data_IF_345929214176
#
_entry.id   IF_345929214176
#
_cell.length_a   1.000
_cell.length_b   1.000
_cell.length_c   1.000
_cell.angle_alpha   90.00
_cell.angle_beta   90.00
_cell.angle_gamma   90.00
#
_symmetry.space_group_name_H-M   'P 1'
#
loop_
_entity.id
_entity.type
_entity.pdbx_description
1 polymer ?
#
# COMPACT_ATOMS: atom_id res chain seq x y z
N UNK A 1 8.84 12.27 -3.31
CA UNK A 1 8.08 11.49 -2.80
C UNK A 1 7.29 12.28 -3.04
N UNK A 2 6.44 12.12 -4.52
CA UNK A 2 5.98 12.35 -5.36
C UNK A 2 4.12 12.16 -4.65
N UNK A 3 3.71 10.95 -4.26
CA UNK A 3 2.94 10.83 -4.12
C UNK A 3 2.16 11.02 -2.92
N UNK A 4 2.99 11.48 -1.80
CA UNK A 4 2.24 11.94 -0.72
C UNK A 4 1.97 13.45 -0.64
N UNK A 5 2.43 14.53 -2.08
CA UNK A 5 2.02 15.53 -2.52
C UNK A 5 0.67 15.36 -2.93
N UNK A 6 0.73 14.19 -4.02
CA UNK A 6 -0.72 14.31 -4.61
C UNK A 6 -1.80 13.98 -3.69
N UNK A 7 -1.40 12.66 -2.37
CA UNK A 7 -2.47 12.46 -1.77
C UNK A 7 -3.02 13.57 -0.76
N UNK A 8 -2.04 14.79 -0.56
CA UNK A 8 -2.00 16.10 0.55
C UNK A 8 -3.12 16.67 -0.56
N UNK A 9 -3.01 17.20 -1.54
CA UNK A 9 -4.25 17.32 -2.74
C UNK A 9 -5.28 16.70 -2.80
N UNK A 10 -5.46 16.04 -3.10
CA UNK A 10 -6.36 14.68 -2.78
C UNK A 10 -7.16 14.91 -1.58
N UNK A 11 -6.34 15.01 -0.48
CA UNK A 11 -7.02 14.52 0.73
C UNK A 11 -7.74 16.56 0.98
N UNK A 12 -7.12 17.06 0.96
CA UNK A 12 -8.03 19.05 0.39
C UNK A 12 -9.17 18.70 -0.06
N UNK A 13 -8.90 18.15 -1.06
CA UNK A 13 -10.04 17.92 -2.37
C UNK A 13 -11.00 17.25 -1.67
N UNK A 14 -10.97 16.13 -1.15
CA UNK A 14 -12.15 15.37 -0.07
C UNK A 14 -12.74 16.22 0.40
N UNK A 15 -12.26 16.73 1.49
CA UNK A 15 -12.94 17.75 2.69
C UNK A 15 -13.34 18.71 2.12
N UNK A 16 -12.78 19.44 1.19
CA UNK A 16 -13.03 21.25 0.93
C UNK A 16 -13.99 21.39 -0.54
N UNK A 17 -13.93 19.89 -1.20
CA UNK A 17 -14.56 19.58 -2.55
C UNK A 17 -14.09 20.69 -3.68
N UNK A 18 -12.88 21.46 -3.56
CA UNK A 18 -11.79 22.36 -4.17
C UNK A 18 -10.22 21.65 -3.62
N UNK A 19 -9.57 21.80 -5.15
CA UNK A 19 -8.27 21.88 -5.31
C UNK A 19 -7.32 22.76 -4.16
N UNK A 20 -6.67 22.73 -3.68
CA UNK A 20 -5.57 23.95 -2.65
C UNK A 20 -5.10 24.86 -3.72
N UNK A 21 -4.60 24.38 -4.95
CA UNK A 21 -4.22 25.22 -5.61
C UNK A 21 -4.80 25.34 -6.99
N UNK A 22 -5.33 26.84 -7.32
CA UNK A 22 -6.56 27.53 -8.84
C UNK A 22 -5.47 28.54 -9.16
N UNK A 23 -5.64 28.45 -10.94
CA UNK A 23 -5.45 29.61 -12.35
C UNK A 23 -6.12 29.04 -12.85
N UNK A 24 -6.39 30.66 -13.34
CA UNK A 24 -7.26 30.85 -14.58
C UNK A 24 -6.67 30.09 -15.89
N UNK A 25 -4.81 30.38 -15.76
CA UNK A 25 -4.19 29.75 -16.68
C UNK A 25 -3.12 28.74 -16.06
N UNK A 26 -2.38 28.09 -17.06
CA UNK A 26 -1.67 26.93 -16.67
C UNK A 26 -0.47 27.41 -16.01
N UNK A 27 0.13 28.67 -16.58
CA UNK A 27 1.14 29.66 -16.03
C UNK A 27 0.81 30.01 -14.46
N UNK A 28 -0.04 30.44 -13.83
CA UNK A 28 -0.99 31.14 -12.81
C UNK A 28 -0.68 29.75 -12.14
N UNK A 29 -1.71 29.13 -12.44
CA UNK A 29 -1.65 27.64 -11.38
C UNK A 29 -0.18 26.96 -11.12
N UNK A 30 0.84 26.74 -11.83
CA UNK A 30 2.34 26.61 -11.91
C UNK A 30 2.41 27.58 -10.60
N UNK A 31 2.03 29.56 -10.61
CA UNK A 31 2.81 29.91 -9.85
C UNK A 31 2.06 29.46 -8.49
N UNK A 32 0.72 29.15 -8.37
CA UNK A 32 0.29 29.28 -7.42
C UNK A 32 0.82 28.32 -6.13
N UNK A 33 1.24 26.85 -7.26
CA UNK A 33 1.84 25.62 -7.00
C UNK A 33 3.08 26.06 -6.59
N UNK A 34 3.74 26.99 -6.61
CA UNK A 34 5.14 27.55 -6.33
C UNK A 34 5.35 28.09 -5.43
N UNK A 35 4.23 29.02 -5.11
CA UNK A 35 4.26 29.59 -4.02
C UNK A 35 4.03 28.85 -2.56
N UNK A 36 3.15 27.78 -2.97
CA UNK A 36 2.53 26.77 -1.82
C UNK A 36 1.77 27.74 -0.66
N UNK A 37 1.43 28.53 -0.94
CA UNK A 37 -0.39 29.26 -0.58
C UNK A 37 -1.41 28.71 -0.51
N UNK A 38 -2.00 28.15 0.48
CA UNK A 38 -3.61 28.17 0.42
C UNK A 38 -3.96 28.03 1.91
N UNK A 39 -5.34 27.95 1.68
CA UNK A 39 -6.00 27.91 2.97
C UNK A 39 -7.43 27.03 3.49
N UNK A 40 -6.84 27.08 4.84
CA UNK A 40 -7.51 26.00 5.19
C UNK A 40 -8.76 26.27 6.04
N UNK A 41 -10.21 25.99 6.02
CA UNK A 41 -10.91 26.99 6.58
C UNK A 41 -11.25 26.20 7.67
N UNK A 42 -11.85 27.05 9.49
CA UNK A 42 -11.82 26.55 10.49
C UNK A 42 -12.90 25.84 10.73
N UNK A 43 -13.64 25.22 9.96
CA UNK A 43 -14.30 24.04 10.64
C UNK A 43 -13.90 22.70 10.35
N UNK A 44 -12.68 22.45 9.63
CA UNK A 44 -12.07 21.17 9.66
C UNK A 44 -11.58 20.93 10.73
N UNK A 45 -11.34 19.66 11.19
CA UNK A 45 -10.17 19.73 12.49
C UNK A 45 -9.23 19.70 12.62
N UNK A 46 -8.63 20.06 13.51
CA UNK A 46 -7.19 20.62 14.07
C UNK A 46 -6.12 19.73 13.05
N UNK A 47 -6.59 18.54 13.69
CA UNK A 47 -5.81 17.35 13.15
C UNK A 47 -5.79 16.75 11.48
N UNK A 48 -6.72 17.46 10.60
CA UNK A 48 -7.16 17.19 9.62
C UNK A 48 -6.29 18.28 8.80
N UNK A 49 -6.05 19.63 9.19
CA UNK A 49 -5.40 20.51 8.71
C UNK A 49 -3.68 20.52 8.99
N UNK A 50 -3.25 20.01 9.82
CA UNK A 50 -2.11 19.62 10.38
C UNK A 50 -1.62 18.63 9.26
N UNK A 51 -1.70 17.29 9.18
CA UNK A 51 -2.01 16.42 8.10
C UNK A 51 -2.09 16.94 6.58
N UNK A 52 -2.79 18.08 5.91
CA UNK A 52 -2.94 18.66 5.07
C UNK A 52 -1.61 19.61 4.71
N UNK A 53 -1.35 19.80 5.54
CA UNK A 53 -0.01 20.87 5.80
C UNK A 53 1.59 19.97 5.93
N UNK A 54 1.21 19.17 6.32
CA UNK A 54 2.70 18.34 6.31
C UNK A 54 2.40 17.64 5.19
N UNK A 55 1.74 17.18 4.43
CA UNK A 55 1.88 16.46 3.03
C UNK A 55 1.90 17.61 1.47
N UNK A 56 1.87 18.78 2.24
CA UNK A 56 1.70 19.83 0.81
C UNK A 56 2.97 20.58 1.48
N UNK A 57 3.94 20.38 2.31
CA UNK A 57 5.52 21.43 2.65
C UNK A 57 6.13 20.91 1.27
N UNK A 58 6.35 22.36 0.74
CA UNK A 58 7.21 22.72 -0.53
C UNK A 58 8.41 21.92 -0.62
N UNK A 59 8.98 21.69 1.03
CA UNK A 59 10.62 20.65 0.99
C UNK A 59 9.94 19.55 0.80
N UNK A 60 10.79 18.72 -0.48
CA UNK A 60 10.00 17.40 -0.78
C UNK A 60 10.78 16.32 0.81
N UNK A 61 11.94 16.92 1.21
CA UNK A 61 12.06 16.11 2.70
C UNK A 61 11.36 16.19 3.56
N UNK A 62 11.06 17.25 3.82
CA UNK A 62 9.97 17.95 5.04
C UNK A 62 8.77 17.26 5.12
N UNK A 63 8.44 16.31 4.12
CA UNK A 63 6.93 15.82 3.73
C UNK A 63 6.68 14.48 4.84
N UNK A 64 5.83 14.06 5.37
CA UNK A 64 6.15 12.75 5.88
C UNK A 64 6.07 11.05 5.21
N UNK A 65 6.97 9.97 5.43
CA UNK A 65 6.93 9.03 5.12
C UNK A 65 5.01 8.67 5.02
N UNK A 66 5.01 7.77 4.33
CA UNK A 66 3.26 6.75 4.02
C UNK A 66 3.59 6.38 5.55
N UNK A 67 4.06 5.74 6.52
CA UNK A 67 3.95 5.21 8.25
C UNK A 67 3.59 6.03 8.89
N UNK A 68 4.46 7.73 8.55
CA UNK A 68 3.74 8.62 9.51
C UNK A 68 2.30 9.18 9.31
N UNK A 69 2.03 9.56 7.95
CA UNK A 69 0.80 10.00 7.78
C UNK A 69 -0.50 8.67 8.09
N UNK A 70 0.08 7.32 7.75
CA UNK A 70 -1.53 6.75 8.69
C UNK A 70 -1.34 6.70 10.08
N UNK A 71 -0.08 6.78 10.88
CA UNK A 71 0.06 7.12 12.39
C UNK A 71 -0.56 8.53 13.12
N UNK A 72 -1.07 9.75 11.99
CA UNK A 72 -1.60 10.42 12.36
C UNK A 72 -2.94 10.53 13.09
N UNK A 73 -3.27 11.72 14.23
CA UNK A 73 -4.36 12.00 14.92
C UNK A 73 -5.90 11.21 13.97
N UNK A 74 -5.28 12.32 12.98
CA UNK A 74 -6.38 12.40 12.06
C UNK A 74 -7.06 11.02 11.53
N UNK A 75 -5.75 10.31 10.88
CA UNK A 75 -6.57 8.53 10.95
C UNK A 75 -6.21 7.52 11.53
N UNK A 76 -6.30 7.74 12.59
CA UNK A 76 -6.58 7.07 14.08
C UNK A 76 -8.09 6.36 13.97
N UNK A 77 -7.82 5.04 14.27
CA UNK A 77 -8.73 4.03 14.14
C UNK A 77 -8.84 3.37 12.47
N UNK A 78 -8.61 4.00 11.57
CA UNK A 78 -8.73 3.33 10.34
C UNK A 78 -7.94 2.55 10.36
N UNK A 79 -8.57 1.43 9.59
CA UNK A 79 -8.19 0.23 8.95
C UNK A 79 -7.19 0.20 8.11
N UNK A 80 -6.07 -0.24 7.56
CA UNK A 80 -5.37 0.17 6.65
C UNK A 80 -5.42 -1.74 5.87
N UNK A 81 -5.22 -1.64 4.74
CA UNK A 81 -5.32 -3.00 3.85
C UNK A 81 -4.05 -3.18 4.51
N UNK A 82 -3.68 -4.24 4.79
CA UNK A 82 -2.17 -5.18 4.35
C UNK A 82 -1.46 -5.10 3.32
N UNK A 83 -0.01 -4.38 3.51
CA UNK A 83 0.31 -4.55 2.53
C UNK A 83 0.51 -6.00 2.15
N UNK A 84 0.55 -5.78 0.25
CA UNK A 84 0.39 -6.94 -0.75
C UNK A 84 1.86 -7.60 -0.78
N UNK A 85 3.15 -6.94 -0.13
CA UNK A 85 4.25 -7.56 -0.23
C UNK A 85 4.57 -8.12 1.02
N UNK A 86 5.02 -9.61 1.14
CA UNK A 86 6.01 -10.05 2.23
C UNK A 86 6.68 -10.62 1.46
N UNK A 87 7.47 -10.38 0.54
CA UNK A 87 8.75 -11.43 -0.15
C UNK A 87 9.53 -11.19 0.94
N UNK A 88 10.50 -12.26 1.79
CA UNK A 88 11.17 -12.11 2.85
C UNK A 88 10.54 -11.36 4.13
N UNK A 89 9.88 -11.95 4.87
CA UNK A 89 9.98 -12.07 6.81
C UNK A 89 11.04 -13.23 6.13
N UNK A 90 11.90 -13.16 5.90
CA UNK A 90 13.26 -13.75 6.67
C UNK A 90 13.22 -13.74 8.23
N UNK A 91 12.35 -13.98 8.70
CA UNK A 91 12.54 -13.90 10.46
C UNK A 91 13.02 -12.64 11.09
N UNK A 92 11.55 -12.54 11.65
CA UNK A 92 11.94 -11.62 12.50
C UNK A 92 10.20 -11.23 13.73
N UNK A 93 10.29 -11.65 14.33
CA UNK A 93 10.28 -11.52 15.86
C UNK A 93 8.56 -11.77 16.14
N UNK A 94 7.84 -12.57 16.68
CA UNK A 94 6.11 -12.12 17.31
C UNK A 94 6.94 -12.96 18.17
N UNK A 95 7.55 -12.59 19.53
CA UNK A 95 7.51 -13.45 20.74
C UNK A 95 6.66 -14.57 21.04
N UNK A 96 7.43 -15.89 21.51
CA UNK A 96 6.77 -16.84 21.63
C UNK A 96 5.47 -17.03 23.09
N UNK A 97 4.69 -16.72 22.56
CA UNK A 97 3.61 -17.44 23.30
C UNK A 97 2.88 -18.67 23.08
N UNK A 98 3.10 -20.00 23.81
CA UNK A 98 2.74 -21.18 23.28
C UNK A 98 1.79 -21.77 23.06
N UNK A 99 1.09 -22.06 21.96
CA UNK A 99 -0.30 -22.85 21.68
C UNK A 99 0.33 -23.87 20.16
N UNK A 100 -0.04 -25.15 21.03
CA UNK A 100 0.03 -26.40 19.92
C UNK A 100 -1.14 -26.18 18.79
N UNK A 101 -1.81 -25.42 18.91
CA UNK A 101 -3.03 -24.80 17.73
C UNK A 101 -2.55 -24.12 16.54
N UNK A 102 -1.25 -22.99 17.06
CA UNK A 102 -0.79 -22.02 16.23
C UNK A 102 0.76 -23.15 15.61
N UNK A 103 1.16 -24.22 16.03
CA UNK A 103 1.90 -25.25 15.01
C UNK A 103 1.19 -26.02 13.64
N UNK A 104 -0.21 -26.28 14.40
CA UNK A 104 -0.78 -26.57 12.81
C UNK A 104 -1.13 -25.42 12.06
N UNK A 105 -1.30 -24.64 12.22
CA UNK A 105 -2.02 -23.47 11.52
C UNK A 105 -0.48 -22.98 10.73
N UNK A 106 0.54 -22.98 11.58
CA UNK A 106 1.98 -22.52 10.77
C UNK A 106 1.76 -23.43 9.86
N UNK A 107 2.07 -24.89 10.16
CA UNK A 107 2.40 -25.56 9.01
C UNK A 107 1.84 -25.75 7.68
N UNK A 108 0.14 -25.40 8.08
CA UNK A 108 -0.48 -25.49 7.00
C UNK A 108 -0.55 -23.85 6.06
N UNK A 109 -0.21 -22.73 7.00
CA UNK A 109 0.36 -21.30 6.22
C UNK A 109 1.42 -21.68 5.20
N UNK A 110 2.18 -21.76 5.72
CA UNK A 110 3.52 -22.41 5.04
C UNK A 110 3.58 -22.92 3.71
N UNK A 111 2.34 -23.81 3.80
CA UNK A 111 2.64 -25.16 2.61
C UNK A 111 1.96 -24.11 1.84
N UNK A 112 0.64 -23.71 1.45
CA UNK A 112 -0.25 -22.73 1.37
C UNK A 112 0.49 -21.28 0.31
N UNK A 113 1.38 -20.63 1.21
CA UNK A 113 2.43 -19.71 0.86
C UNK A 113 3.47 -20.46 0.15
N UNK A 114 4.37 -21.57 0.38
CA UNK A 114 4.92 -22.14 -0.34
C UNK A 114 4.30 -22.51 -2.19
N UNK A 115 3.14 -23.41 -1.95
CA UNK A 115 2.44 -23.74 -3.31
C UNK A 115 2.47 -21.94 -4.02
N UNK A 116 1.44 -21.34 -3.78
CA UNK A 116 1.44 -19.73 -3.93
C UNK A 116 2.46 -19.48 -5.03
N UNK A 117 3.69 -19.29 -3.97
CA UNK A 117 4.64 -18.66 -4.43
C UNK A 117 5.39 -19.87 -6.15
N UNK A 118 5.26 -21.37 -5.74
CA UNK A 118 5.52 -21.83 -7.35
C UNK A 118 5.14 -21.55 -8.37
N UNK A 119 3.22 -21.11 -7.87
CA UNK A 119 2.54 -21.18 -9.22
C UNK A 119 3.22 -19.41 -9.48
N UNK A 120 3.63 -18.65 -8.88
CA UNK A 120 3.96 -17.24 -9.07
C UNK A 120 5.35 -17.27 -10.07
N UNK A 121 5.69 -18.36 -10.13
CA UNK A 121 7.21 -18.39 -10.23
C UNK A 121 7.03 -19.02 -11.47
N UNK A 122 6.01 -19.73 -11.29
CA UNK A 122 5.85 -20.63 -12.92
C UNK A 122 5.14 -19.34 -13.84
N UNK A 123 4.41 -18.57 -13.59
CA UNK A 123 4.09 -17.20 -14.57
C UNK A 123 5.13 -16.49 -14.48
N UNK A 124 6.01 -16.01 -13.35
CA UNK A 124 7.21 -14.93 -13.42
C UNK A 124 7.99 -15.41 -15.02
N UNK A 125 8.43 -16.78 -14.52
CA UNK A 125 9.11 -17.23 -15.93
C UNK A 125 8.80 -17.58 -17.58
N UNK A 126 7.57 -17.90 -17.71
CA UNK A 126 6.47 -17.87 -18.73
C UNK A 126 6.58 -16.14 -19.06
N UNK A 127 6.99 -15.27 -18.80
CA UNK A 127 7.10 -13.90 -18.50
C UNK A 127 9.03 -13.76 -19.16
N UNK A 128 9.53 -15.25 -18.87
CA UNK A 128 10.99 -14.66 -19.24
C UNK A 128 11.63 -13.63 -17.71
N UNK A 129 11.16 -13.60 -16.55
CA UNK A 129 11.48 -13.15 -15.34
C UNK A 129 12.13 -14.13 -14.35
N UNK A 130 13.29 -13.76 -14.11
CA UNK A 130 13.62 -14.91 -13.07
C UNK A 130 13.91 -14.07 -11.66
N UNK A 131 14.99 -15.42 -10.70
CA UNK A 131 14.80 -14.99 -9.66
C UNK A 131 15.83 -13.75 -9.36
N UNK A 132 16.88 -13.98 -10.47
CA UNK A 132 18.29 -12.94 -9.81
C UNK A 132 17.42 -11.60 -10.58
N UNK A 133 17.27 -11.91 -11.74
CA UNK A 133 16.60 -10.43 -12.25
C UNK A 133 15.58 -9.76 -11.21
N UNK A 134 14.95 -10.32 -10.46
CA UNK A 134 13.91 -10.14 -9.23
C UNK A 134 14.91 -8.85 -8.14
N UNK A 135 16.14 -10.26 -7.63
CA UNK A 135 17.22 -9.55 -6.31
C UNK A 135 17.96 -8.40 -6.81
N UNK A 136 18.45 -8.62 -8.25
CA UNK A 136 19.22 -7.27 -9.45
C UNK A 136 18.15 -5.86 -8.79
N UNK A 137 17.21 -6.35 -8.62
CA UNK A 137 16.18 -4.78 -9.60
C UNK A 137 15.79 -4.69 -7.98
N UNK A 138 16.07 -5.21 -6.43
CA UNK A 138 15.86 -4.50 -5.26
C UNK A 138 16.41 -3.32 -4.99
N UNK A 139 17.58 -3.12 -5.27
CA UNK A 139 18.37 -2.40 -5.26
C UNK A 139 17.74 -0.68 -5.98
N UNK A 140 17.04 -1.34 -7.14
CA UNK A 140 16.45 -0.17 -7.75
C UNK A 140 15.41 0.62 -7.17
N UNK A 141 15.08 -0.36 -6.24
CA UNK A 141 13.37 0.36 -5.69
C UNK A 141 12.36 -0.17 -6.14
N UNK A 142 10.92 0.54 -5.15
CA UNK A 142 10.04 -0.13 -5.38
C UNK A 142 9.21 0.56 -7.20
N UNK A 143 9.64 1.31 -7.92
CA UNK A 143 9.42 1.57 -9.21
C UNK A 143 9.91 0.92 -10.52
N UNK A 144 10.49 -0.35 -10.08
CA UNK A 144 11.23 -1.14 -11.12
C UNK A 144 9.84 -2.18 -11.92
N UNK A 145 9.81 -2.34 -13.09
CA UNK A 145 8.71 -3.27 -13.44
C UNK A 145 8.94 -4.51 -13.07
N UNK A 146 10.22 -5.36 -12.57
CA UNK A 146 10.07 -6.44 -12.73
C UNK A 146 9.53 -7.09 -10.78
N UNK A 147 9.66 -5.69 -10.17
CA UNK A 147 9.16 -5.85 -8.90
C UNK A 147 7.34 -5.51 -8.99
N UNK A 148 7.04 -4.89 -9.53
CA UNK A 148 5.60 -4.66 -10.19
C UNK A 148 5.04 -5.71 -10.63
N UNK A 149 5.47 -6.48 -11.81
CA UNK A 149 4.74 -7.56 -12.44
C UNK A 149 4.88 -8.78 -11.72
N UNK A 150 5.71 -8.87 -10.62
CA UNK A 150 5.80 -10.02 -9.46
C UNK A 150 4.81 -9.67 -8.52
N UNK A 151 4.66 -8.68 -8.18
CA UNK A 151 3.35 -7.92 -7.31
C UNK A 151 1.79 -8.31 -7.74
N UNK A 152 1.48 -8.28 -9.01
CA UNK A 152 0.47 -8.30 -10.20
C UNK A 152 0.20 -9.72 -9.91
N UNK A 153 1.12 -10.49 -10.69
CA UNK A 153 1.09 -12.17 -10.51
C UNK A 153 0.60 -12.32 -8.75
N UNK A 154 1.68 -11.91 -7.79
CA UNK A 154 1.38 -12.97 -6.57
C UNK A 154 0.07 -11.97 -6.18
N UNK A 155 -0.40 -11.26 -6.32
CA UNK A 155 -2.20 -10.57 -6.06
C UNK A 155 -3.01 -11.52 -6.94
N UNK A 156 -2.82 -11.57 -7.98
CA UNK A 156 -3.89 -12.81 -9.09
C UNK A 156 -3.65 -14.12 -8.38
N UNK A 157 -2.71 -14.43 -8.24
CA UNK A 157 -2.43 -16.02 -7.56
C UNK A 157 -3.06 -15.76 -6.27
N UNK A 158 -3.00 -15.24 -5.48
CA UNK A 158 -3.85 -15.04 -4.01
C UNK A 158 -5.02 -14.49 -3.77
N UNK A 159 -5.95 -13.97 -4.76
CA UNK A 159 -7.20 -13.26 -4.82
C UNK A 159 -7.83 -15.02 -5.61
N UNK A 160 -7.48 -15.23 -6.72
CA UNK A 160 -7.68 -16.62 -7.08
C UNK A 160 -7.86 -17.96 -5.90
N UNK A 161 -6.41 -17.90 -4.97
CA UNK A 161 -6.52 -18.33 -3.99
C UNK A 161 -8.07 -18.47 -2.93
N UNK A 162 -8.18 -17.04 -2.74
CA UNK A 162 -9.22 -16.88 -1.83
C UNK A 162 -10.53 -16.80 -2.37
N UNK A 163 -10.60 -16.64 -3.52
CA UNK A 163 -11.88 -17.17 -4.15
C UNK A 163 -12.33 -18.69 -4.41
N UNK A 164 -11.11 -19.29 -4.86
CA UNK A 164 -11.51 -20.81 -4.74
C UNK A 164 -12.11 -21.63 -3.24
N UNK A 165 -11.35 -21.21 -2.17
CA UNK A 165 -11.76 -21.54 -0.53
C UNK A 165 -13.16 -21.07 -0.56
N UNK A 166 -13.44 -19.98 -0.88
CA UNK A 166 -15.19 -18.80 -0.63
C UNK A 166 -16.35 -19.95 -1.15
N UNK A 167 -15.70 -20.59 -2.08
CA UNK A 167 -16.80 -21.61 -3.30
C UNK A 167 -16.52 -22.84 -2.70
N UNK A 168 -15.92 -23.39 -1.86
CA UNK A 168 -15.81 -24.40 -1.17
C UNK A 168 -16.40 -24.71 0.12
N UNK A 169 -16.35 -23.53 0.78
CA UNK A 169 -17.55 -23.46 2.24
C UNK A 169 -18.67 -22.76 1.85
N UNK A 170 -18.88 -22.16 1.05
CA UNK A 170 -20.38 -21.70 -0.09
C UNK A 170 -20.75 -23.16 -0.42
N UNK A 171 -20.31 -24.15 -0.98
CA UNK A 171 -20.97 -25.40 -1.06
C UNK A 171 -20.75 -26.40 0.01
N UNK A 172 -20.47 -26.10 1.10
CA UNK A 172 -21.06 -26.97 2.33
C UNK A 172 -21.81 -26.54 2.93
N UNK A 173 -22.33 -24.64 3.16
CA UNK A 173 -23.27 -24.70 3.79
C UNK A 173 -24.88 -24.74 3.08
N UNK A 174 -24.70 -25.22 1.61
CA UNK A 174 -25.85 -25.38 1.02
C UNK A 174 -25.99 -27.30 0.99
N UNK A 175 -25.70 -27.88 1.32
CA UNK A 175 -26.01 -29.62 1.63
C UNK A 175 -26.10 -30.11 3.31
N UNK A 176 -26.64 -28.81 3.77
CA UNK A 176 -27.39 -29.19 5.07
C UNK A 176 -28.69 -28.69 4.59
#
# INVERSE_FOLDING_TARGET
MVDIWALGVLLHFMLIGVTPFRGESVPELKTAILQGSFTLPMYLEHSSRMLIESMLSMEPYKRPKIEDVKKSIWLRGCRFPPTYLNLSNHEEKMEAEKNEIAKKVSLRKSCLIARSLSEVWNIMHSYGITEQMLEDSQERGPKNAMIGTYRIVQFQVQTAAKQSVKCMNAKELITL
#
